data_IF_784096540947
#
_entry.id   IF_784096540947
#
_cell.length_a   1.000
_cell.length_b   1.000
_cell.length_c   1.000
_cell.angle_alpha   90.00
_cell.angle_beta   90.00
_cell.angle_gamma   90.00
#
_symmetry.space_group_name_H-M   'P 1'
#
loop_
_entity.id
_entity.type
_entity.pdbx_description
1 polymer ?
#
# COMPACT_ATOMS: atom_id res chain seq x y z
N UNK A 1 13.82 7.75 -8.78
CA UNK A 1 13.79 7.14 -7.33
C UNK A 1 12.61 6.24 -7.19
N UNK A 2 12.30 5.14 -7.73
CA UNK A 2 11.05 4.86 -7.98
C UNK A 2 10.97 4.04 -6.32
N UNK A 3 9.98 4.05 -6.02
CA UNK A 3 9.49 2.81 -4.74
C UNK A 3 8.81 0.87 -5.27
N UNK A 4 10.34 0.85 -5.46
CA UNK A 4 10.13 -0.82 -5.54
C UNK A 4 9.55 -1.43 -4.50
N UNK A 5 8.27 -2.51 -4.57
CA UNK A 5 7.89 -2.79 -3.45
C UNK A 5 8.02 -4.57 -3.65
N UNK A 6 9.29 -5.25 -3.54
CA UNK A 6 9.53 -7.01 -3.58
C UNK A 6 8.45 -7.68 -3.22
N UNK A 7 7.62 -7.06 -2.48
CA UNK A 7 6.75 -8.30 -1.54
C UNK A 7 5.88 -9.17 -2.65
N UNK A 8 6.06 -10.28 -2.09
CA UNK A 8 5.14 -11.45 -2.93
C UNK A 8 3.78 -11.94 -1.64
N UNK A 9 2.75 -12.11 -2.48
CA UNK A 9 1.37 -12.15 -1.66
C UNK A 9 0.69 -13.01 -2.29
N UNK A 10 0.18 -13.87 -1.58
CA UNK A 10 -0.67 -15.34 -1.87
C UNK A 10 -2.27 -14.87 -1.56
N UNK A 11 -2.76 -14.51 -2.55
CA UNK A 11 -4.26 -14.28 -2.87
C UNK A 11 -5.14 -15.90 -3.03
N UNK A 12 -6.27 -15.90 -2.46
CA UNK A 12 -6.94 -16.51 -3.07
C UNK A 12 -7.90 -16.55 -3.93
N UNK A 13 -8.56 -17.19 -4.93
CA UNK A 13 -9.66 -16.80 -5.63
C UNK A 13 -10.78 -16.71 -5.48
N UNK A 14 -11.57 -16.32 -5.48
CA UNK A 14 -13.30 -16.21 -5.17
C UNK A 14 -13.78 -15.22 -3.88
N UNK A 15 -12.82 -14.49 -3.15
CA UNK A 15 -12.69 -13.61 -1.62
C UNK A 15 -12.00 -12.41 -1.86
N UNK A 16 -13.08 -11.37 -1.98
CA UNK A 16 -12.53 -9.88 -2.33
C UNK A 16 -11.52 -9.76 -0.83
N UNK A 17 -10.34 -9.26 -0.89
CA UNK A 17 -9.33 -9.74 -0.30
C UNK A 17 -8.41 -8.17 -0.27
N UNK A 18 -8.60 -7.22 0.53
CA UNK A 18 -8.12 -5.89 1.24
C UNK A 18 -6.41 -6.47 1.44
N UNK A 19 -5.65 -6.03 1.19
CA UNK A 19 -4.27 -6.41 1.18
C UNK A 19 -3.76 -4.74 1.92
N UNK A 20 -3.17 -4.83 3.19
CA UNK A 20 -2.40 -3.57 3.62
C UNK A 20 -1.18 -3.84 3.88
N UNK A 21 -0.21 -3.32 3.15
CA UNK A 21 1.27 -2.68 3.63
C UNK A 21 1.83 -1.77 4.14
N UNK A 22 2.35 -1.41 5.12
CA UNK A 22 3.16 -0.27 5.78
C UNK A 22 4.74 -0.19 4.74
N UNK A 23 4.64 1.16 3.95
CA UNK A 23 6.08 0.83 3.87
C UNK A 23 6.84 2.37 3.98
N UNK A 24 8.07 2.44 4.49
CA UNK A 24 8.72 3.54 5.03
C UNK A 24 9.47 4.57 3.61
N UNK A 25 8.89 5.82 3.69
CA UNK A 25 8.97 7.00 2.63
C UNK A 25 10.29 6.77 2.95
N UNK A 26 11.24 7.35 1.73
CA UNK A 26 12.91 7.62 2.04
C UNK A 26 13.00 8.82 2.50
N UNK A 27 13.70 9.14 3.39
CA UNK A 27 13.90 10.27 4.33
C UNK A 27 14.35 11.40 2.82
N UNK A 28 12.99 12.14 3.21
CA UNK A 28 12.74 13.11 2.55
C UNK A 28 13.06 14.76 3.38
N UNK A 29 14.02 15.63 3.20
CA UNK A 29 14.53 16.23 3.53
C UNK A 29 14.11 17.81 3.19
N UNK A 30 13.19 17.99 2.56
CA UNK A 30 12.13 19.40 1.93
C UNK A 30 10.68 18.54 1.20
N UNK A 31 10.00 19.87 0.93
CA UNK A 31 8.65 19.46 0.39
C UNK A 31 8.38 19.02 -0.89
N UNK A 32 8.46 17.95 -1.58
CA UNK A 32 7.95 17.57 -2.54
C UNK A 32 6.16 17.40 -3.09
N UNK A 33 5.96 17.59 -4.75
CA UNK A 33 4.91 17.36 -5.19
C UNK A 33 4.96 16.51 -6.03
N UNK A 34 4.08 15.16 -5.46
CA UNK A 34 3.61 13.99 -6.64
C UNK A 34 3.25 14.43 -7.89
N UNK A 35 3.83 14.51 -9.01
CA UNK A 35 3.46 15.11 -10.02
C UNK A 35 2.75 13.71 -11.26
N UNK A 36 3.23 12.77 -10.92
CA UNK A 36 2.77 11.76 -12.29
C UNK A 36 3.19 9.96 -11.01
N UNK A 37 2.06 9.41 -11.32
CA UNK A 37 2.21 7.89 -10.85
C UNK A 37 1.43 7.26 -11.64
N UNK A 38 1.86 5.75 -11.52
CA UNK A 38 1.48 4.82 -12.31
C UNK A 38 1.70 3.26 -11.52
N UNK A 39 0.53 2.64 -11.96
CA UNK A 39 0.80 1.15 -11.34
C UNK A 39 1.74 0.31 -11.81
N UNK A 40 2.35 -0.60 -10.80
CA UNK A 40 3.44 -1.16 -11.29
C UNK A 40 2.96 -2.88 -10.62
N UNK A 41 2.38 -3.64 -12.00
CA UNK A 41 1.53 -4.42 -11.82
C UNK A 41 2.83 -6.20 -12.60
N UNK A 42 2.52 -6.98 -11.72
CA UNK A 42 3.44 -8.14 -11.75
C UNK A 42 2.39 -8.92 -12.87
N UNK A 43 3.33 -9.89 -14.28
CA UNK A 43 2.02 -10.17 -15.03
C UNK A 43 1.62 -11.45 -14.35
N UNK A 44 0.52 -11.53 -14.81
CA UNK A 44 -0.20 -12.67 -14.55
C UNK A 44 -1.00 -12.32 -12.69
N UNK A 45 -1.07 -11.16 -12.27
CA UNK A 45 -1.47 -10.42 -11.05
C UNK A 45 -2.86 -9.65 -11.67
N UNK A 46 -3.03 -9.56 -13.21
CA UNK A 46 -4.14 -8.78 -13.75
C UNK A 46 -5.53 -9.25 -13.23
N UNK A 47 -5.63 -10.68 -12.90
CA UNK A 47 -7.01 -11.19 -12.44
C UNK A 47 -7.12 -10.97 -11.21
N UNK A 48 -6.50 -10.60 -10.27
CA UNK A 48 -6.31 -10.36 -8.60
C UNK A 48 -6.64 -9.19 -8.30
N UNK A 49 -5.93 -7.94 -9.23
CA UNK A 49 -5.82 -6.35 -9.01
C UNK A 49 -6.85 -5.67 -9.54
N UNK A 50 -8.08 -5.42 -9.27
CA UNK A 50 -8.76 -4.24 -8.96
C UNK A 50 -8.53 -2.74 -9.00
N UNK A 51 -7.95 -2.97 -8.04
CA UNK A 51 -8.03 -1.40 -6.87
C UNK A 51 -6.21 -1.73 -6.12
N UNK A 52 -5.54 -0.10 -6.12
CA UNK A 52 -5.05 0.06 -5.15
C UNK A 52 -4.57 1.72 -4.77
N UNK A 53 -4.46 1.78 -3.64
CA UNK A 53 -4.54 2.82 -2.92
C UNK A 53 -3.58 3.14 -2.26
N UNK A 54 -3.20 4.10 -2.04
CA UNK A 54 -1.62 4.88 -1.59
C UNK A 54 -1.42 5.74 -0.39
N UNK A 55 -1.64 5.51 0.48
CA UNK A 55 -2.30 6.42 2.02
C UNK A 55 -0.88 7.10 2.80
N UNK A 56 -1.03 8.64 2.88
CA UNK A 56 -0.10 8.84 3.59
C UNK A 56 -0.66 8.25 5.59
N UNK A 57 0.26 8.12 6.10
CA UNK A 57 -0.02 7.39 7.90
C UNK A 57 0.48 8.67 8.59
N UNK A 58 -0.22 9.00 9.51
CA UNK A 58 0.74 9.95 10.81
C UNK A 58 0.22 9.15 12.06
N UNK A 59 1.26 9.08 13.20
CA UNK A 59 1.19 8.71 14.30
C UNK A 59 2.46 8.24 14.66
N UNK A 60 2.27 7.38 15.76
CA UNK A 60 3.39 6.61 16.58
C UNK A 60 4.51 6.16 15.58
N UNK A 61 5.61 6.11 15.63
CA UNK A 61 6.98 5.82 14.29
C UNK A 61 7.29 4.55 14.89
N UNK A 62 6.78 4.15 16.27
CA UNK A 62 7.69 2.92 16.45
C UNK A 62 6.88 1.69 15.97
N UNK A 63 5.36 2.09 15.81
CA UNK A 63 4.06 1.53 15.44
C UNK A 63 4.10 1.29 14.15
N UNK A 64 4.62 2.54 13.14
CA UNK A 64 4.66 2.39 12.06
C UNK A 64 6.00 1.31 11.29
N UNK A 65 7.08 1.30 12.26
CA UNK A 65 8.26 0.54 11.49
C UNK A 65 8.05 -0.55 11.93
N UNK A 66 7.51 -0.84 12.96
CA UNK A 66 7.30 -2.12 13.70
C UNK A 66 6.21 -3.13 12.22
N UNK A 67 5.08 -1.99 12.04
CA UNK A 67 4.14 -2.45 10.63
C UNK A 67 5.28 -2.73 8.96
N UNK A 68 5.62 -1.65 8.98
CA UNK A 68 6.98 -1.67 7.80
C UNK A 68 7.62 -3.07 7.67
N UNK A 69 8.04 -3.52 8.81
CA UNK A 69 8.56 -4.87 8.94
C UNK A 69 8.07 -5.89 8.32
N UNK A 70 6.77 -5.96 8.48
CA UNK A 70 6.10 -7.06 8.29
C UNK A 70 5.61 -7.44 6.66
N UNK A 71 4.51 -8.64 5.70
CA UNK A 71 4.58 -8.79 4.67
C UNK A 71 3.21 -7.81 4.30
N UNK A 72 2.36 -7.12 5.40
CA UNK A 72 1.67 -6.82 5.44
C UNK A 72 0.61 -7.94 5.82
N UNK A 73 -1.12 -7.37 5.54
CA UNK A 73 -1.94 -8.18 6.44
C UNK A 73 -3.27 -8.03 5.36
N UNK A 74 -4.33 -8.76 6.09
CA UNK A 74 -5.91 -8.47 5.66
C UNK A 74 -6.40 -7.09 6.08
N UNK A 75 -6.45 -6.36 5.53
CA UNK A 75 -7.09 -4.75 6.33
C UNK A 75 -8.26 -4.82 6.99
N UNK A 76 -8.66 -4.43 7.86
CA UNK A 76 -10.07 -4.10 8.29
C UNK A 76 -10.46 -5.12 9.35
N UNK A 77 -9.25 -6.13 9.89
CA UNK A 77 -9.52 -7.14 10.80
C UNK A 77 -9.95 -6.84 12.09
N UNK A 78 -11.49 -6.65 12.80
CA UNK A 78 -11.34 -6.55 14.58
C UNK A 78 -10.60 -6.83 15.13
N UNK A 79 -9.72 -7.57 15.62
CA UNK A 79 -8.85 -7.53 16.28
C UNK A 79 -7.38 -6.97 15.99
N UNK A 80 -7.33 -6.13 14.83
CA UNK A 80 -6.00 -5.30 14.07
C UNK A 80 -5.67 -4.09 14.77
N UNK A 81 -4.62 -3.38 14.99
CA UNK A 81 -4.88 -2.35 15.76
C UNK A 81 -4.97 -1.53 14.45
N UNK A 82 -5.94 -0.17 14.09
CA UNK A 82 -5.96 0.56 13.48
C UNK A 82 -4.62 1.50 13.34
N UNK A 83 -4.34 1.54 11.72
CA UNK A 83 -3.17 2.31 11.29
C UNK A 83 -3.59 3.60 11.20
N UNK A 84 -3.44 5.10 12.01
CA UNK A 84 -3.94 6.23 11.22
C UNK A 84 -3.37 6.86 9.51
N UNK A 85 -4.00 6.27 8.59
CA UNK A 85 -3.32 6.10 6.96
C UNK A 85 -4.77 6.75 6.73
N UNK A 86 -5.46 7.72 7.04
CA UNK A 86 -6.44 8.15 6.25
C UNK A 86 -6.45 9.61 5.02
N UNK A 87 -5.20 10.42 4.59
CA UNK A 87 -4.94 10.60 3.57
C UNK A 87 -4.46 10.08 2.44
N UNK A 88 -5.41 10.13 1.25
CA UNK A 88 -5.31 9.68 0.10
C UNK A 88 -4.27 10.34 -1.19
N UNK A 89 -2.91 9.78 -1.08
CA UNK A 89 -1.61 9.81 -1.76
C UNK A 89 -1.91 9.78 -3.18
N UNK A 90 -1.92 8.95 -3.35
CA UNK A 90 -2.46 8.19 -4.96
C UNK A 90 -3.62 7.09 -4.95
N UNK A 91 -4.47 7.01 -6.02
CA UNK A 91 -5.58 5.81 -6.54
C UNK A 91 -5.03 5.42 -7.88
N UNK A 92 -5.47 4.08 -7.74
CA UNK A 92 -5.38 3.67 -9.13
C UNK A 92 -7.02 2.54 -8.99
N UNK A 93 -7.42 2.35 -10.46
CA UNK A 93 -7.90 0.64 -10.84
C UNK A 93 -8.01 0.28 -11.97
N UNK A 94 -8.55 -0.76 -12.36
CA UNK A 94 -8.39 -1.58 -13.29
C UNK A 94 -9.35 -0.51 -14.57
N UNK A 95 -8.52 -0.20 -15.95
CA UNK A 95 -8.79 0.59 -16.54
C UNK A 95 -8.83 2.46 -16.79
N UNK A 96 -8.29 2.46 -15.62
CA UNK A 96 -7.63 4.10 -15.19
C UNK A 96 -6.15 4.24 -15.76
N UNK A 97 -6.08 4.00 -17.07
CA UNK A 97 -5.51 4.74 -18.50
C UNK A 97 -5.20 6.06 -19.00
#
# INVERSE_FOLDING_TARGET
>A
MGLWITLQVRLTKGQDTFWCHVLKMPNIDHKHHVVKYEPVIQPGSQDYLHHMTLFECRGDQAQLESAAKTSGRVCYQPNQPSLPCNTIAAIWGLGSE
#
